data_IF_965367688000
#
_entry.id   IF_965367688000
#
_cell.length_a   1.000
_cell.length_b   1.000
_cell.length_c   1.000
_cell.angle_alpha   90.00
_cell.angle_beta   90.00
_cell.angle_gamma   90.00
#
_symmetry.space_group_name_H-M   'P 1'
#
loop_
_entity.id
_entity.type
_entity.pdbx_description
1 polymer ?
#
# COMPACT_ATOMS: atom_id res chain seq x y z
N UNK A 1 7.31 9.20 -6.46
CA UNK A 1 5.80 9.08 -6.19
C UNK A 1 4.90 9.96 -6.87
N UNK A 2 4.40 10.51 -7.79
CA UNK A 2 4.16 11.56 -8.63
C UNK A 2 2.78 12.29 -7.53
N UNK A 3 2.44 13.64 -7.70
CA UNK A 3 1.31 14.00 -7.15
C UNK A 3 0.18 13.75 -7.54
N UNK A 4 -0.64 12.95 -8.63
CA UNK A 4 -1.60 12.52 -9.19
C UNK A 4 -1.99 11.06 -7.99
N UNK A 5 -1.24 10.48 -7.77
CA UNK A 5 -1.08 8.97 -6.92
C UNK A 5 -1.22 9.24 -6.04
N UNK A 6 -0.46 9.64 -5.27
CA UNK A 6 -0.60 10.48 -3.80
C UNK A 6 -1.67 11.27 -3.54
N UNK A 7 -2.48 12.00 -4.31
CA UNK A 7 -3.74 12.15 -4.49
C UNK A 7 -5.18 11.45 -4.60
N UNK A 8 -4.80 10.10 -4.84
CA UNK A 8 -5.66 8.86 -5.70
C UNK A 8 -5.61 8.52 -4.41
N UNK A 9 -4.18 8.39 -3.90
CA UNK A 9 -4.19 7.61 -2.69
C UNK A 9 -4.73 8.33 -1.14
N UNK A 10 -5.19 9.55 -1.38
CA UNK A 10 -5.43 9.97 0.07
C UNK A 10 -6.88 9.90 -0.22
N UNK A 11 -7.57 10.72 -1.47
CA UNK A 11 -9.04 10.22 -1.56
C UNK A 11 -9.49 9.46 -1.38
N UNK A 12 -8.96 8.05 -1.93
CA UNK A 12 -9.41 6.61 -1.29
C UNK A 12 -9.59 6.60 0.04
N UNK A 13 -8.27 7.01 0.42
CA UNK A 13 -8.67 6.76 2.52
C UNK A 13 -8.89 7.67 3.15
N UNK A 14 -9.45 9.03 2.32
CA UNK A 14 -10.27 9.72 3.26
C UNK A 14 -11.67 9.36 4.19
N UNK A 15 -12.38 8.60 3.92
CA UNK A 15 -13.30 7.92 4.58
C UNK A 15 -12.60 7.28 6.16
N UNK A 16 -11.49 6.58 5.69
CA UNK A 16 -10.87 5.86 6.92
C UNK A 16 -9.76 7.03 7.69
N UNK A 17 -9.59 8.48 7.32
CA UNK A 17 -9.11 9.33 8.01
C UNK A 17 -10.27 10.54 8.66
N UNK A 18 -10.88 10.02 9.66
CA UNK A 18 -11.66 10.54 10.54
C UNK A 18 -10.27 11.03 11.56
N UNK A 19 -10.54 12.76 11.45
CA UNK A 19 -10.04 13.49 12.49
C UNK A 19 -9.92 13.02 14.22
N UNK A 20 -8.67 12.73 14.72
CA UNK A 20 -8.48 12.39 15.67
C UNK A 20 -7.93 11.40 16.42
N UNK A 21 -7.60 10.44 15.23
CA UNK A 21 -7.17 9.12 15.53
C UNK A 21 -6.16 8.65 14.83
N UNK A 22 -4.83 8.97 16.00
CA UNK A 22 -3.57 8.64 15.25
C UNK A 22 -3.02 7.64 14.48
N UNK A 23 -4.23 6.61 14.64
CA UNK A 23 -3.82 4.88 14.49
C UNK A 23 -3.97 5.07 12.30
N UNK A 24 -4.84 5.99 12.15
CA UNK A 24 -5.36 5.74 11.03
C UNK A 24 -4.44 6.76 10.16
N UNK A 25 -3.71 7.63 10.60
CA UNK A 25 -2.54 8.48 10.36
C UNK A 25 -1.16 7.43 10.47
N UNK A 26 -0.86 6.78 11.12
CA UNK A 26 -0.17 5.81 10.85
C UNK A 26 -0.41 4.60 9.85
N UNK A 27 -1.73 4.12 9.55
CA UNK A 27 -1.86 3.74 7.94
C UNK A 27 -1.60 3.84 7.12
N UNK A 28 -2.31 5.51 7.23
CA UNK A 28 -1.87 6.39 5.54
C UNK A 28 -0.65 6.06 5.12
N UNK A 29 0.62 6.58 6.04
CA UNK A 29 1.99 6.50 6.33
C UNK A 29 2.55 5.05 5.65
N UNK A 30 1.75 4.42 6.58
CA UNK A 30 2.70 2.69 5.82
C UNK A 30 2.06 2.81 4.27
N UNK A 31 0.85 2.82 4.34
CA UNK A 31 0.34 2.56 2.45
C UNK A 31 0.99 2.99 1.78
N UNK A 32 1.81 4.72 1.78
CA UNK A 32 2.31 5.36 1.14
C UNK A 32 4.04 4.66 1.33
N UNK A 33 4.29 4.60 2.28
CA UNK A 33 5.82 3.58 2.29
C UNK A 33 5.82 2.64 1.49
N UNK A 34 4.79 1.58 1.57
CA UNK A 34 4.32 0.54 0.50
C UNK A 34 4.69 0.58 -0.85
N UNK A 35 3.68 1.99 -1.43
CA UNK A 35 3.50 1.86 -2.92
C UNK A 35 5.08 2.48 -3.00
N UNK A 36 5.38 3.30 -2.55
CA UNK A 36 6.55 3.90 -2.57
C UNK A 36 7.68 3.07 -3.24
N UNK A 37 8.01 2.26 -2.07
CA UNK A 37 9.07 0.67 -2.12
C UNK A 37 9.28 0.06 -3.28
N UNK A 38 7.55 0.13 -3.71
CA UNK A 38 7.27 -0.69 -4.79
C UNK A 38 7.37 0.28 -6.10
N UNK A 39 6.93 1.28 -6.41
CA UNK A 39 7.40 1.95 -7.55
C UNK A 39 9.18 2.64 -7.66
N UNK A 40 10.11 2.53 -6.46
CA UNK A 40 11.44 2.67 -6.84
C UNK A 40 12.10 1.51 -7.52
N UNK A 41 10.83 -0.05 -6.70
CA UNK A 41 11.75 -1.14 -7.21
C UNK A 41 11.30 -1.49 -8.76
N UNK A 42 10.29 -0.86 -9.13
CA UNK A 42 9.83 -1.39 -10.21
C UNK A 42 9.19 -0.19 -11.28
N UNK A 43 10.53 0.45 -11.84
CA UNK A 43 10.06 2.24 -12.58
C UNK A 43 9.38 1.96 -13.52
N UNK A 44 9.44 0.50 -14.41
CA UNK A 44 8.50 0.22 -15.50
C UNK A 44 6.94 0.67 -14.85
N UNK A 45 6.74 0.64 -14.07
CA UNK A 45 4.74 0.93 -13.99
C UNK A 45 4.57 2.12 -13.75
N UNK A 46 5.78 3.26 -13.76
CA UNK A 46 4.96 5.27 -14.15
C UNK A 46 4.39 5.28 -12.97
N UNK A 47 4.66 4.75 -12.12
CA UNK A 47 3.48 5.23 -10.75
C UNK A 47 2.23 5.23 -10.91
N UNK A 48 1.84 4.14 -11.43
CA UNK A 48 0.48 3.42 -12.12
C UNK A 48 -0.20 2.90 -10.89
N UNK A 49 -0.94 2.66 -9.81
CA UNK A 49 -1.60 2.13 -9.04
C UNK A 49 -2.15 0.86 -9.99
N UNK A 50 -3.35 1.24 -10.68
CA UNK A 50 -3.54 0.08 -11.78
C UNK A 50 -2.61 -1.16 -12.17
N UNK A 51 -1.61 -0.76 -11.89
CA UNK A 51 -0.46 -1.64 -12.89
C UNK A 51 0.43 -2.86 -11.59
N UNK A 52 -0.02 -1.86 -10.65
CA UNK A 52 0.95 -2.88 -8.71
C UNK A 52 -0.39 -4.27 -8.88
N UNK A 53 0.24 -5.42 -8.91
CA UNK A 53 -0.09 -6.54 -9.23
C UNK A 53 0.50 -7.59 -8.28
N UNK A 54 0.37 -8.52 -7.96
CA UNK A 54 0.62 -9.40 -7.67
C UNK A 54 2.11 -10.01 -7.33
N UNK A 55 2.85 -9.80 -8.38
CA UNK A 55 4.35 -9.93 -8.48
C UNK A 55 4.87 -8.68 -7.57
N UNK A 56 4.24 -7.73 -7.64
CA UNK A 56 5.15 -6.46 -7.50
C UNK A 56 4.99 -6.46 -5.78
N UNK A 57 3.66 -6.99 -5.08
CA UNK A 57 3.29 -7.08 -4.07
C UNK A 57 4.02 -8.24 -3.02
N UNK A 58 4.46 -9.13 -3.90
CA UNK A 58 5.23 -10.27 -3.71
C UNK A 58 6.88 -10.13 -3.43
N UNK A 59 7.32 -9.10 -4.28
CA UNK A 59 8.42 -8.41 -4.28
C UNK A 59 9.12 -7.63 -3.57
N UNK A 60 7.79 -6.62 -2.61
CA UNK A 60 7.47 -6.03 -1.63
C UNK A 60 8.05 -7.15 0.14
N UNK A 61 7.18 -8.03 -0.22
CA UNK A 61 7.05 -8.80 1.30
C UNK A 61 8.56 -9.91 1.15
N UNK A 62 9.36 -9.81 0.02
CA UNK A 62 10.59 -10.75 0.47
C UNK A 62 11.23 -9.65 0.71
N UNK A 63 11.30 -8.12 0.21
CA UNK A 63 12.28 -7.13 0.72
C UNK A 63 12.07 -7.18 2.13
N UNK A 64 10.98 -6.85 2.54
CA UNK A 64 10.73 -6.90 3.81
C UNK A 64 10.60 -8.11 4.82
N UNK A 65 10.90 -9.05 4.47
CA UNK A 65 11.05 -10.43 5.26
C UNK A 65 12.10 -10.21 6.82
N UNK A 66 12.94 -9.18 6.52
CA UNK A 66 13.07 -9.08 8.15
C UNK A 66 12.20 -8.58 8.99
N UNK A 67 11.12 -7.67 8.34
CA UNK A 67 10.71 -7.03 9.69
C UNK A 67 9.52 -8.28 10.11
N UNK A 68 8.68 -8.13 11.76
CA UNK A 68 8.31 -8.93 12.88
C UNK A 68 6.93 -9.04 11.78
N UNK A 69 6.11 -10.30 12.24
CA UNK A 69 5.54 -11.17 11.59
C UNK A 69 3.65 -10.04 12.05
N UNK A 70 3.92 -9.51 13.17
CA UNK A 70 3.28 -8.44 13.51
C UNK A 70 2.85 -6.54 12.55
N UNK A 71 4.03 -6.69 12.39
CA UNK A 71 4.78 -5.22 11.27
C UNK A 71 3.80 -6.01 9.55
N UNK A 72 4.12 -6.98 9.52
CA UNK A 72 3.74 -7.08 8.42
C UNK A 72 2.29 -7.63 8.19
N UNK A 73 1.96 -8.33 9.17
CA UNK A 73 0.16 -8.07 9.25
C UNK A 73 -0.75 -6.65 9.26
N UNK A 74 0.16 -5.34 9.79
CA UNK A 74 -0.40 -4.80 9.68
C UNK A 74 -0.26 -4.06 8.32
N UNK A 75 0.80 -3.59 7.79
CA UNK A 75 0.70 -3.49 6.36
C UNK A 75 -0.23 -4.10 5.60
N UNK A 76 -0.14 -5.34 5.61
CA UNK A 76 -0.89 -6.37 4.81
C UNK A 76 -2.64 -5.51 5.05
N UNK A 77 -3.19 -5.71 6.35
CA UNK A 77 -4.17 -4.99 6.41
C UNK A 77 -4.71 -4.08 5.69
N UNK A 78 -3.39 -3.21 5.87
CA UNK A 78 -3.95 -1.53 5.40
C UNK A 78 -3.69 -1.78 3.27
N UNK A 79 -2.96 -2.85 2.97
CA UNK A 79 -2.82 -2.62 1.77
C UNK A 79 -3.89 -3.57 1.46
N UNK A 80 -4.44 -4.31 1.82
CA UNK A 80 -5.95 -5.05 1.46
C UNK A 80 -7.03 -4.35 1.33
N UNK A 81 -6.97 -3.27 2.81
CA UNK A 81 -8.11 -2.08 2.58
C UNK A 81 -8.25 -1.02 2.13
N UNK A 82 -7.09 -0.60 1.16
CA UNK A 82 -6.54 -0.31 0.12
C UNK A 82 -7.08 -0.51 -1.23
N UNK A 83 -6.84 -1.70 -1.92
CA UNK A 83 -7.34 -2.42 -3.00
C UNK A 83 -8.50 -2.78 -3.01
N UNK A 84 -9.13 -2.93 -1.66
CA UNK A 84 -10.45 -3.33 -1.61
C UNK A 84 -11.56 -2.38 -1.95
N UNK A 85 -11.46 -1.31 -1.55
CA UNK A 85 -11.46 -0.25 -1.33
C UNK A 85 -10.94 1.24 -2.57
N UNK A 86 -10.05 1.06 -3.53
CA UNK A 86 -9.95 1.27 -4.70
C UNK A 86 -10.97 0.90 -5.51
N UNK A 87 -10.68 -0.70 -5.69
CA UNK A 87 -11.25 -1.44 -6.61
C UNK A 87 -10.62 -1.93 -7.36
N UNK A 88 -8.91 -2.07 -6.84
CA UNK A 88 -7.95 -2.31 -7.92
C UNK A 88 -7.92 -3.55 -8.16
N UNK A 89 -7.84 -4.18 -9.26
CA UNK A 89 -7.63 -5.54 -9.79
C UNK A 89 -6.20 -6.17 -8.93
N UNK A 90 -6.82 -7.50 -8.38
CA UNK A 90 -5.88 -8.45 -7.98
C UNK A 90 -5.73 -8.81 -6.38
N UNK A 91 -5.94 -9.80 -6.32
CA UNK A 91 -5.81 -10.24 -4.48
C UNK A 91 -4.41 -10.43 -3.61
N UNK A 92 -4.46 -9.26 -3.07
CA UNK A 92 -3.25 -8.83 -1.86
C UNK A 92 -2.87 -10.04 -1.50
N UNK A 93 -1.31 -10.69 -1.89
CA UNK A 93 -1.19 -11.94 -1.10
C UNK A 93 -0.97 -11.41 0.01
N UNK A 94 -1.12 -12.78 1.25
CA UNK A 94 -0.57 -12.46 2.39
C UNK A 94 0.95 -12.73 2.49
N UNK A 95 1.74 -12.01 3.38
CA UNK A 95 2.74 -11.68 3.25
C UNK A 95 3.29 -13.34 3.91
N UNK A 96 4.54 -14.35 4.05
CA UNK A 96 4.75 -15.02 4.09
C UNK A 96 5.49 -15.14 5.43
#
# INVERSE_FOLDING_TARGET
>A
MNPTTYKQIRTVMAPFMKKGIPYRKKQLKRLLAIIEDIFEHESYLHENLSRIGRKQMMGYWRRTAHETRKTRKEKYDVLKLFFDTAKLQGKVPRPK
#
